data_IF_327257774348
#
_entry.id   IF_327257774348
#
_cell.length_a   1.000
_cell.length_b   1.000
_cell.length_c   1.000
_cell.angle_alpha   90.00
_cell.angle_beta   90.00
_cell.angle_gamma   90.00
#
_symmetry.space_group_name_H-M   'P 1'
#
loop_
_entity.id
_entity.type
_entity.pdbx_description
1 polymer ?
#
# COMPACT_ATOMS: atom_id res chain seq x y z
N UNK A 1 -13.09 8.27 38.12
CA UNK A 1 -11.97 8.78 37.60
C UNK A 1 -12.25 8.69 36.20
N UNK A 2 -12.59 9.64 35.34
CA UNK A 2 -12.95 9.39 33.79
C UNK A 2 -11.61 9.30 32.64
N UNK A 3 -10.58 8.36 32.43
CA UNK A 3 -9.66 8.57 31.83
C UNK A 3 -9.57 8.65 30.25
N UNK A 4 -9.52 10.06 29.52
CA UNK A 4 -9.94 10.23 28.70
C UNK A 4 -8.65 9.89 28.15
N UNK A 5 -9.04 8.92 27.30
CA UNK A 5 -8.11 8.34 25.66
C UNK A 5 -7.59 9.48 24.95
N UNK A 6 -6.86 10.32 25.07
CA UNK A 6 -6.39 10.95 23.83
C UNK A 6 -6.13 10.15 22.76
N UNK A 7 -6.87 9.70 22.29
CA UNK A 7 -6.47 9.12 20.52
C UNK A 7 -5.50 10.40 20.15
N UNK A 8 -4.10 10.42 19.93
CA UNK A 8 -3.49 11.26 18.54
C UNK A 8 -3.42 10.50 17.57
N UNK A 9 -4.78 10.92 16.39
CA UNK A 9 -4.46 10.26 14.92
C UNK A 9 -3.34 11.26 14.83
N UNK A 10 -2.74 10.47 14.85
CA UNK A 10 -1.02 10.94 14.12
C UNK A 10 -1.30 10.49 12.57
N UNK A 11 -1.73 11.45 11.85
CA UNK A 11 -1.53 11.58 10.62
C UNK A 11 -0.21 11.78 10.38
N UNK A 12 0.52 11.13 10.14
CA UNK A 12 2.19 11.22 9.34
C UNK A 12 1.81 9.98 8.14
N UNK A 13 2.52 11.08 7.37
CA UNK A 13 2.19 10.38 5.75
C UNK A 13 3.73 8.96 5.85
N UNK A 14 2.50 7.98 5.36
CA UNK A 14 3.37 6.58 5.64
C UNK A 14 4.33 6.58 4.87
N UNK A 15 5.92 6.00 5.01
CA UNK A 15 6.92 5.90 4.29
C UNK A 15 6.57 5.46 3.19
N UNK A 16 5.68 4.50 2.95
CA UNK A 16 5.19 4.02 1.58
C UNK A 16 4.45 5.52 0.77
N UNK A 17 4.04 6.36 1.44
CA UNK A 17 3.51 7.18 0.38
C UNK A 17 4.58 8.28 0.33
N UNK A 18 5.54 8.52 1.34
CA UNK A 18 6.83 9.39 0.49
C UNK A 18 7.20 8.03 -0.21
N UNK A 19 7.86 7.13 -0.54
CA UNK A 19 8.26 6.25 -1.82
C UNK A 19 7.46 6.48 -2.75
N UNK A 20 6.33 6.55 -2.95
CA UNK A 20 5.43 6.62 -3.96
C UNK A 20 5.44 7.99 -4.38
N UNK A 21 5.43 9.11 -4.07
CA UNK A 21 6.23 9.86 -4.52
C UNK A 21 7.10 10.38 -4.87
N UNK A 22 8.12 9.66 -4.29
CA UNK A 22 9.37 9.94 -4.81
C UNK A 22 9.77 9.03 -6.17
N UNK A 23 9.08 7.98 -6.28
CA UNK A 23 9.01 7.36 -7.82
C UNK A 23 8.73 7.80 -8.62
N UNK A 24 7.23 8.56 -8.62
CA UNK A 24 6.67 9.73 -9.23
C UNK A 24 7.34 10.81 -9.85
N UNK A 25 7.97 11.52 -8.64
CA UNK A 25 9.26 12.62 -9.18
C UNK A 25 10.33 12.01 -9.53
N UNK A 26 11.21 10.99 -9.38
CA UNK A 26 12.32 10.89 -10.30
C UNK A 26 11.89 9.90 -11.80
N UNK A 27 10.46 9.06 -12.18
CA UNK A 27 9.83 8.75 -13.48
C UNK A 27 9.68 10.91 -13.81
N UNK A 28 9.16 11.30 -13.61
CA UNK A 28 8.55 12.79 -14.15
C UNK A 28 10.35 13.42 -14.76
N UNK A 29 11.59 13.53 -13.71
CA UNK A 29 12.39 14.17 -13.98
C UNK A 29 13.54 13.32 -15.13
N UNK A 30 12.80 12.01 -15.78
CA UNK A 30 13.27 11.67 -17.09
C UNK A 30 14.44 11.04 -16.66
N UNK A 31 14.98 10.51 -15.03
CA UNK A 31 16.35 9.59 -15.02
C UNK A 31 16.02 8.30 -15.50
N UNK A 32 14.89 7.91 -15.67
CA UNK A 32 14.44 6.38 -15.66
C UNK A 32 13.73 6.03 -17.47
N UNK A 33 13.93 5.43 -17.99
CA UNK A 33 12.86 5.11 -19.14
C UNK A 33 12.32 4.68 -18.78
N UNK A 34 11.46 3.76 -17.47
CA UNK A 34 10.99 2.41 -17.26
C UNK A 34 10.11 2.67 -17.16
N UNK A 35 9.53 1.39 -17.71
CA UNK A 35 7.86 1.08 -17.63
C UNK A 35 7.49 1.59 -16.32
N UNK A 36 5.52 2.03 -16.45
CA UNK A 36 4.95 3.06 -14.98
C UNK A 36 4.85 1.94 -14.19
N UNK A 37 4.70 0.64 -14.60
CA UNK A 37 4.40 -0.35 -13.67
C UNK A 37 5.40 -0.96 -12.61
N UNK A 38 6.69 -0.40 -12.31
CA UNK A 38 7.53 -0.61 -11.51
C UNK A 38 7.56 0.62 -10.34
N UNK A 39 7.28 1.93 -11.38
CA UNK A 39 7.06 2.83 -10.68
C UNK A 39 5.76 2.55 -9.18
N UNK A 40 4.77 1.69 -10.01
CA UNK A 40 3.55 1.33 -9.20
C UNK A 40 4.03 0.08 -8.31
N UNK A 41 5.29 -0.64 -8.53
CA UNK A 41 5.32 -1.59 -7.51
C UNK A 41 5.35 -1.36 -5.96
N UNK A 42 6.12 -0.30 -5.36
CA UNK A 42 5.81 0.19 -4.51
C UNK A 42 3.61 0.28 -3.78
N UNK A 43 3.24 0.83 -4.77
CA UNK A 43 1.52 0.87 -4.44
C UNK A 43 1.01 -0.72 -4.87
N UNK A 44 1.84 -1.39 -5.62
CA UNK A 44 0.94 -2.47 -6.17
C UNK A 44 1.20 -3.62 -5.01
N UNK A 45 2.33 -3.32 -3.93
CA UNK A 45 2.92 -4.91 -2.83
C UNK A 45 1.62 -4.58 -1.81
N UNK A 46 0.82 -3.39 -1.27
CA UNK A 46 -0.51 -3.94 -0.37
C UNK A 46 -1.52 -4.24 -1.48
N UNK A 47 -2.12 -3.76 -2.27
CA UNK A 47 -2.75 -4.40 -3.39
C UNK A 47 -3.19 -5.45 -3.99
N UNK A 48 -1.46 -6.20 -4.09
CA UNK A 48 -1.22 -7.78 -4.62
C UNK A 48 -1.41 -8.34 -3.18
N UNK A 49 -0.72 -7.93 -2.07
CA UNK A 49 -1.25 -8.89 -0.90
C UNK A 49 -2.69 -9.05 -0.25
N UNK A 50 -3.59 -7.94 -0.42
CA UNK A 50 -4.69 -7.92 -0.10
C UNK A 50 -5.50 -9.02 -0.89
N UNK A 51 -5.08 -8.67 -2.52
CA UNK A 51 -6.02 -9.38 -3.42
C UNK A 51 -5.44 -11.27 -3.58
N UNK A 52 -4.24 -11.29 -3.03
CA UNK A 52 -4.01 -12.58 -2.54
C UNK A 52 -4.62 -13.55 -1.36
N UNK A 53 -4.71 -12.58 -0.02
CA UNK A 53 -5.64 -12.58 0.96
C UNK A 53 -6.93 -13.04 0.63
N UNK A 54 -7.47 -12.24 0.35
CA UNK A 54 -8.94 -12.37 -0.43
C UNK A 54 -8.95 -13.77 -1.18
N UNK A 55 -8.58 -13.63 -2.30
CA UNK A 55 -8.18 -15.23 -2.80
C UNK A 55 -8.35 -16.49 -1.95
N UNK A 56 -7.41 -16.82 -1.05
CA UNK A 56 -7.32 -17.85 -0.20
C UNK A 56 -9.13 -17.79 0.30
N UNK A 57 -8.69 -16.74 1.36
CA UNK A 57 -9.98 -16.85 1.99
C UNK A 57 -11.30 -17.28 0.95
N UNK A 58 -11.39 -17.24 0.11
CA UNK A 58 -12.68 -17.44 -0.88
C UNK A 58 -12.35 -18.80 -1.14
N UNK A 59 -11.27 -19.19 -1.47
CA UNK A 59 -10.69 -20.75 -1.56
C UNK A 59 -11.27 -21.96 -0.45
N UNK A 60 -10.98 -20.82 0.47
CA UNK A 60 -11.07 -21.63 1.90
C UNK A 60 -12.68 -21.87 2.35
N UNK A 61 -13.36 -20.70 2.09
CA UNK A 61 -14.70 -20.88 2.47
C UNK A 61 -15.53 -21.37 1.55
N UNK A 62 -14.84 -21.71 0.02
CA UNK A 62 -15.62 -22.75 -1.22
C UNK A 62 -14.82 -23.97 -1.16
N UNK A 63 -13.81 -24.70 -0.44
CA UNK A 63 -13.44 -26.06 -0.11
C UNK A 63 -14.01 -26.27 1.33
N UNK A 64 -14.63 -25.52 2.72
CA UNK A 64 -15.56 -25.88 3.81
C UNK A 64 -16.94 -25.84 3.14
N UNK A 65 -17.37 -25.14 2.71
CA UNK A 65 -19.20 -25.52 2.13
C UNK A 65 -19.26 -27.00 1.27
#
# INVERSE_FOLDING_TARGET
MSNSTSSSAGGGISFCGLLAIVFIVLKLCSVIDWSWWWVLAPLWIPIAFCLVALVLILLVCAFKR
#
